data_IF_782581972276
#
_entry.id   IF_782581972276
#
_cell.length_a   1.000
_cell.length_b   1.000
_cell.length_c   1.000
_cell.angle_alpha   90.00
_cell.angle_beta   90.00
_cell.angle_gamma   90.00
#
_symmetry.space_group_name_H-M   'P 1'
#
loop_
_entity.id
_entity.type
_entity.pdbx_description
1 polymer ?
#
# COMPACT_ATOMS: atom_id res chain seq x y z
N UNK A 1 26.42 -52.73 -22.09
CA UNK A 1 26.70 -51.78 -22.35
C UNK A 1 25.65 -50.68 -22.18
N UNK A 2 24.83 -50.41 -20.99
CA UNK A 2 23.54 -49.58 -20.59
C UNK A 2 23.89 -49.11 -19.48
N UNK A 3 25.02 -49.27 -18.60
CA UNK A 3 25.00 -48.77 -17.32
C UNK A 3 26.29 -47.19 -17.46
N UNK A 4 26.63 -46.62 -18.81
CA UNK A 4 27.33 -45.68 -18.89
C UNK A 4 25.91 -44.18 -19.72
N UNK A 5 25.11 -44.71 -19.95
CA UNK A 5 23.76 -44.24 -20.35
C UNK A 5 23.37 -43.31 -19.69
N UNK A 6 23.06 -43.75 -18.19
CA UNK A 6 22.42 -43.14 -16.94
C UNK A 6 22.89 -41.93 -16.71
N UNK A 7 24.56 -42.75 -16.07
CA UNK A 7 25.27 -41.48 -15.17
C UNK A 7 25.77 -40.12 -15.98
N UNK A 8 26.03 -40.65 -17.43
CA UNK A 8 26.10 -39.59 -18.49
C UNK A 8 24.53 -38.42 -18.46
N UNK A 9 23.21 -38.61 -18.83
CA UNK A 9 22.17 -38.56 -18.20
C UNK A 9 22.23 -37.50 -16.99
N UNK A 10 22.20 -38.32 -15.41
CA UNK A 10 22.70 -37.58 -14.57
C UNK A 10 23.26 -36.49 -14.38
N UNK A 11 24.83 -36.44 -15.07
CA UNK A 11 25.79 -35.24 -14.77
C UNK A 11 25.29 -34.21 -15.84
N UNK A 12 24.59 -34.68 -17.08
CA UNK A 12 24.07 -33.21 -17.83
C UNK A 12 23.18 -32.95 -17.41
N UNK A 13 21.98 -33.44 -16.50
CA UNK A 13 21.07 -32.46 -15.43
C UNK A 13 21.42 -31.92 -14.56
N UNK A 14 22.69 -32.12 -13.84
CA UNK A 14 23.32 -31.77 -12.76
C UNK A 14 23.79 -30.44 -13.18
N UNK A 15 24.77 -30.53 -14.26
CA UNK A 15 25.26 -29.07 -14.92
C UNK A 15 24.21 -28.15 -15.52
N UNK A 16 23.33 -28.83 -16.59
CA UNK A 16 21.67 -27.70 -16.36
C UNK A 16 21.37 -27.05 -15.10
N UNK A 17 21.18 -27.80 -14.10
CA UNK A 17 20.65 -27.11 -12.98
C UNK A 17 21.78 -26.01 -12.27
N UNK A 18 23.20 -26.32 -12.06
CA UNK A 18 23.66 -25.83 -12.04
C UNK A 18 24.00 -24.18 -12.81
N UNK A 19 24.07 -24.02 -14.00
CA UNK A 19 24.02 -23.09 -14.66
C UNK A 19 22.95 -22.43 -14.64
N UNK A 20 21.92 -23.26 -14.30
CA UNK A 20 20.38 -22.09 -14.92
C UNK A 20 20.40 -21.64 -13.19
N UNK A 21 21.28 -21.94 -12.18
CA UNK A 21 20.87 -21.77 -10.52
C UNK A 21 21.76 -20.20 -10.38
N UNK A 22 23.01 -20.47 -11.22
CA UNK A 22 23.94 -19.16 -11.07
C UNK A 22 23.64 -17.91 -11.84
N UNK A 23 22.42 -18.72 -13.32
CA UNK A 23 22.07 -17.48 -14.34
C UNK A 23 21.09 -16.41 -12.99
N UNK A 24 20.27 -17.21 -12.74
CA UNK A 24 19.04 -16.89 -12.18
C UNK A 24 19.59 -15.77 -10.73
N UNK A 25 20.51 -16.14 -10.23
CA UNK A 25 21.34 -15.77 -9.00
C UNK A 25 21.99 -14.48 -9.40
N UNK A 26 22.84 -14.66 -10.60
CA UNK A 26 23.33 -13.71 -11.09
C UNK A 26 22.39 -12.31 -11.48
N UNK A 27 20.95 -12.36 -11.83
CA UNK A 27 20.02 -11.27 -12.24
C UNK A 27 19.27 -10.73 -10.97
N UNK A 28 19.12 -11.47 -10.41
CA UNK A 28 18.52 -11.31 -8.95
C UNK A 28 19.93 -9.86 -7.88
N UNK A 29 20.78 -10.72 -7.89
CA UNK A 29 21.90 -9.73 -7.32
C UNK A 29 21.93 -7.99 -8.21
N UNK A 30 21.84 -7.97 -9.44
CA UNK A 30 21.77 -7.06 -10.46
C UNK A 30 21.08 -6.07 -10.03
N UNK A 31 19.62 -6.92 -10.18
CA UNK A 31 18.48 -6.20 -9.61
C UNK A 31 17.94 -5.60 -7.98
N UNK A 32 18.98 -6.34 -7.09
CA UNK A 32 18.86 -5.59 -5.99
C UNK A 32 19.68 -4.22 -5.84
N UNK A 33 20.96 -4.55 -6.69
CA UNK A 33 21.79 -3.14 -6.53
C UNK A 33 21.32 -1.44 -7.01
N UNK A 34 20.01 -1.44 -7.88
CA UNK A 34 19.59 -0.69 -8.65
C UNK A 34 18.26 0.03 -7.73
N UNK A 35 17.90 -0.60 -6.33
CA UNK A 35 17.61 0.34 -5.52
C UNK A 35 17.92 0.82 -4.37
N UNK A 36 18.97 1.85 -4.56
CA UNK A 36 19.22 2.74 -4.02
C UNK A 36 18.71 3.99 -3.95
N UNK A 37 17.79 4.57 -2.62
CA UNK A 37 17.26 5.53 -3.56
C UNK A 37 18.13 6.88 -3.44
N UNK A 38 18.38 7.68 -4.81
CA UNK A 38 18.44 8.87 -5.13
C UNK A 38 17.84 9.90 -4.33
N UNK A 39 18.46 10.57 -2.95
CA UNK A 39 18.25 11.86 -2.48
C UNK A 39 17.99 12.72 -3.72
N UNK A 40 16.14 13.14 -3.27
CA UNK A 40 15.67 14.15 -3.97
C UNK A 40 15.80 15.26 -2.56
N UNK A 41 16.33 15.60 -2.10
CA UNK A 41 16.19 17.21 -1.13
C UNK A 41 17.30 17.93 -1.41
N UNK A 42 16.37 19.04 -2.29
CA UNK A 42 17.42 20.08 -2.31
C UNK A 42 16.29 21.10 -3.16
N UNK A 43 15.33 21.68 -2.83
CA UNK A 43 15.38 23.58 -2.89
C UNK A 43 15.30 23.85 -1.51
N UNK A 44 16.24 24.16 -0.86
CA UNK A 44 17.11 25.07 -0.05
C UNK A 44 16.75 26.34 -0.21
N UNK A 45 15.95 27.38 0.18
CA UNK A 45 15.78 29.01 0.06
C UNK A 45 16.87 29.73 -0.75
N UNK A 46 16.82 30.45 -1.12
CA UNK A 46 17.36 31.67 -2.27
C UNK A 46 17.06 32.50 -1.58
N UNK A 47 17.99 33.25 -0.60
CA UNK A 47 17.56 34.62 0.02
C UNK A 47 17.97 35.64 -1.49
N UNK A 48 16.75 36.09 -1.93
CA UNK A 48 16.69 36.78 -3.18
C UNK A 48 16.54 38.04 -1.94
N UNK A 49 17.24 38.70 -1.79
CA UNK A 49 17.94 39.63 -1.07
C UNK A 49 17.14 41.42 -2.04
N UNK A 50 15.50 41.52 -2.04
CA UNK A 50 15.08 42.65 -2.52
C UNK A 50 16.30 43.72 -2.26
N UNK A 51 16.76 44.20 -3.53
CA UNK A 51 17.48 45.77 -3.72
C UNK A 51 16.24 46.84 -4.40
N UNK A 52 16.06 47.54 -2.97
CA UNK A 52 14.94 48.01 -3.63
C UNK A 52 15.67 49.58 -4.17
N UNK A 53 15.77 49.56 -5.30
CA UNK A 53 16.25 50.49 -6.40
C UNK A 53 15.23 51.65 -6.11
N UNK A 54 14.52 52.67 -5.34
CA UNK A 54 14.54 54.16 -5.59
C UNK A 54 15.19 54.80 -7.01
N UNK A 55 14.16 55.35 -8.20
CA UNK A 55 14.72 56.45 -8.56
C UNK A 55 13.69 56.14 -9.68
N UNK A 56 12.81 57.58 -9.77
CA UNK A 56 12.29 58.41 -10.60
C UNK A 56 11.51 58.35 -11.93
N UNK A 57 10.61 57.99 -12.48
CA UNK A 57 10.10 59.01 -13.28
C UNK A 57 10.53 58.70 -14.70
N UNK A 58 9.17 58.14 -15.78
CA UNK A 58 8.85 58.66 -17.14
C UNK A 58 7.63 57.68 -17.57
N UNK A 59 6.31 58.21 -17.16
CA UNK A 59 4.82 57.79 -18.24
C UNK A 59 4.25 56.63 -18.11
N UNK A 60 3.24 56.95 -17.76
CA UNK A 60 1.61 56.70 -18.28
C UNK A 60 1.42 55.49 -18.91
N UNK A 61 0.72 54.13 -18.04
CA UNK A 61 -0.63 53.93 -18.74
C UNK A 61 -1.01 53.40 -17.04
N UNK A 62 -2.00 54.26 -16.72
CA UNK A 62 -3.21 53.16 -15.88
C UNK A 62 -4.14 52.44 -16.31
N UNK A 63 -3.88 51.33 -16.26
CA UNK A 63 -4.63 50.46 -16.36
C UNK A 63 -4.95 49.88 -14.43
N UNK A 64 -5.96 50.55 -14.24
CA UNK A 64 -6.32 50.74 -12.85
C UNK A 64 -7.40 49.25 -12.58
N UNK A 65 -6.57 48.09 -13.23
CA UNK A 65 -7.30 46.89 -12.40
C UNK A 65 -6.59 46.74 -11.11
N UNK A 66 -7.47 46.38 -10.31
CA UNK A 66 -6.63 45.22 -8.90
C UNK A 66 -5.80 44.77 -8.91
N UNK A 67 -4.68 44.76 -8.63
CA UNK A 67 -3.15 44.35 -9.05
C UNK A 67 -3.70 42.60 -8.55
N UNK A 68 -4.81 41.55 -9.18
CA UNK A 68 -4.83 40.35 -8.85
C UNK A 68 -3.57 39.88 -8.30
N UNK A 69 -3.25 38.85 -7.55
CA UNK A 69 -1.92 38.19 -7.33
C UNK A 69 -2.18 36.72 -7.88
N UNK A 70 -0.86 36.53 -8.41
CA UNK A 70 -1.56 34.96 -9.37
C UNK A 70 -1.46 34.04 -8.37
N UNK A 71 -1.11 34.55 -6.92
CA UNK A 71 -1.54 33.59 -5.82
C UNK A 71 -3.20 33.42 -5.66
N UNK A 72 -3.71 34.23 -5.78
CA UNK A 72 -5.60 34.99 -5.35
C UNK A 72 -6.49 33.81 -6.19
N UNK A 73 -5.51 33.35 -7.36
CA UNK A 73 -5.87 32.56 -8.69
C UNK A 73 -5.40 30.51 -8.73
N UNK A 74 -6.23 29.95 -8.26
CA UNK A 74 -6.18 28.79 -8.85
C UNK A 74 -6.60 28.39 -10.06
N UNK A 75 -5.51 28.11 -10.99
CA UNK A 75 -6.62 27.37 -11.85
C UNK A 75 -6.84 25.98 -12.04
N UNK A 76 -6.82 25.25 -11.31
CA UNK A 76 -7.52 23.87 -10.64
C UNK A 76 -8.52 24.18 -10.81
N UNK A 77 -9.51 23.98 -11.74
CA UNK A 77 -10.81 22.92 -11.66
C UNK A 77 -10.72 21.70 -11.05
N UNK A 78 -11.95 22.15 -9.92
CA UNK A 78 -12.13 21.07 -8.90
C UNK A 78 -12.61 19.50 -9.49
N UNK A 79 -11.48 18.17 -9.73
CA UNK A 79 -12.13 17.24 -10.52
C UNK A 79 -13.82 17.03 -10.27
N UNK A 80 -14.21 16.94 -11.13
CA UNK A 80 -16.06 16.22 -11.32
C UNK A 80 -15.85 14.77 -10.76
N UNK A 81 -15.81 14.43 -9.81
CA UNK A 81 -15.60 13.17 -9.65
C UNK A 81 -17.08 11.74 -10.37
N UNK A 82 -18.06 12.85 -11.32
CA UNK A 82 -18.62 12.18 -12.26
C UNK A 82 -18.38 12.35 -13.64
N UNK A 83 -17.55 12.92 -13.77
CA UNK A 83 -16.79 12.99 -14.98
C UNK A 83 -16.94 11.89 -15.97
N UNK A 84 -17.20 11.91 -17.36
CA UNK A 84 -17.68 10.22 -18.57
C UNK A 84 -16.63 9.81 -18.46
N UNK A 85 -15.20 10.33 -18.04
CA UNK A 85 -13.82 9.95 -18.49
C UNK A 85 -13.67 8.77 -17.54
N UNK A 86 -13.52 8.93 -16.31
CA UNK A 86 -13.85 7.87 -15.04
C UNK A 86 -14.91 7.31 -14.69
N UNK A 87 -16.16 7.37 -15.21
CA UNK A 87 -17.60 6.84 -14.91
C UNK A 87 -16.45 5.16 -14.78
N UNK A 88 -15.95 4.92 -16.06
CA UNK A 88 -15.82 3.32 -15.85
C UNK A 88 -14.59 2.68 -15.35
N UNK A 89 -14.29 3.67 -14.50
CA UNK A 89 -13.45 3.26 -13.25
C UNK A 89 -14.20 3.27 -12.05
N UNK A 90 -15.36 3.88 -11.83
CA UNK A 90 -16.26 3.72 -10.31
C UNK A 90 -16.88 2.63 -11.02
N UNK A 91 -17.84 2.05 -12.21
CA UNK A 91 -18.53 1.47 -12.32
C UNK A 91 -18.15 0.09 -11.90
N UNK A 92 -18.72 -0.89 -10.84
CA UNK A 92 -18.31 -2.00 -10.02
C UNK A 92 -18.32 -3.36 -11.05
N UNK A 93 -18.85 -3.25 -12.19
CA UNK A 93 -18.70 -3.94 -13.19
C UNK A 93 -17.62 -4.26 -14.30
N UNK A 94 -16.83 -2.85 -13.83
CA UNK A 94 -15.12 -3.15 -14.26
C UNK A 94 -14.26 -3.32 -13.25
N UNK A 95 -14.66 -3.40 -11.67
CA UNK A 95 -13.99 -3.24 -10.88
C UNK A 95 -13.18 -4.74 -10.85
N UNK A 96 -12.39 -4.20 -10.18
CA UNK A 96 -11.29 -5.27 -9.95
C UNK A 96 -11.39 -6.90 -9.20
N UNK A 97 -12.62 -6.65 -9.42
CA UNK A 97 -13.18 -7.89 -8.61
C UNK A 97 -14.11 -8.92 -9.76
N UNK A 98 -14.79 -8.69 -11.02
CA UNK A 98 -15.35 -9.09 -12.05
C UNK A 98 -14.84 -10.28 -12.42
N UNK A 99 -13.28 -10.48 -12.64
CA UNK A 99 -12.71 -11.76 -12.88
C UNK A 99 -11.80 -12.42 -11.82
N UNK A 100 -11.57 -12.03 -10.63
CA UNK A 100 -11.02 -12.14 -9.52
C UNK A 100 -11.64 -13.31 -9.00
N UNK A 101 -11.28 -14.16 -9.21
CA UNK A 101 -11.90 -15.53 -8.41
C UNK A 101 -10.98 -15.65 -6.81
N UNK A 102 -11.16 -15.13 -5.49
CA UNK A 102 -10.86 -15.23 -4.57
C UNK A 102 -10.21 -16.79 -3.96
N UNK A 103 -8.77 -16.53 -3.63
CA UNK A 103 -8.31 -17.71 -3.46
C UNK A 103 -8.80 -18.26 -1.87
N UNK A 104 -9.63 -19.03 -1.94
CA UNK A 104 -10.74 -20.53 -0.72
C UNK A 104 -9.45 -20.70 0.45
N UNK A 105 -8.13 -20.28 0.28
CA UNK A 105 -7.24 -20.84 1.15
C UNK A 105 -6.75 -19.40 2.26
N UNK A 106 -7.20 -18.14 1.14
CA UNK A 106 -6.52 -16.85 1.51
C UNK A 106 -7.70 -16.21 2.43
N UNK A 107 -9.16 -16.50 2.35
CA UNK A 107 -10.19 -16.65 3.11
C UNK A 107 -10.18 -16.20 4.46
N UNK A 108 -10.37 -15.07 4.90
CA UNK A 108 -9.97 -14.92 6.39
C UNK A 108 -11.23 -15.85 7.10
N UNK A 109 -10.25 -16.26 8.36
CA UNK A 109 -11.26 -17.07 9.02
C UNK A 109 -11.96 -16.46 10.05
N UNK A 110 -12.41 -15.39 10.67
CA UNK A 110 -13.00 -14.32 11.07
C UNK A 110 -13.82 -13.33 10.44
N UNK A 111 -14.71 -12.73 11.13
CA UNK A 111 -15.55 -11.73 10.26
C UNK A 111 -15.97 -10.72 11.82
N UNK A 112 -15.66 -9.64 11.44
CA UNK A 112 -16.15 -8.06 12.45
C UNK A 112 -17.41 -7.62 11.76
N UNK A 113 -18.34 -7.79 13.42
CA UNK A 113 -19.34 -7.64 13.26
C UNK A 113 -19.74 -6.44 14.92
N UNK A 114 -20.06 -5.19 14.53
CA UNK A 114 -20.17 -4.42 15.68
C UNK A 114 -19.02 -4.17 16.63
N UNK A 115 -17.97 -4.11 15.88
CA UNK A 115 -16.62 -4.50 16.74
C UNK A 115 -16.26 -5.63 17.33
N UNK A 116 -16.93 -6.48 17.14
CA UNK A 116 -16.83 -7.88 17.88
C UNK A 116 -16.49 -8.73 16.69
N UNK A 117 -15.11 -8.83 16.98
CA UNK A 117 -14.84 -10.44 15.95
C UNK A 117 -15.52 -11.98 16.71
N UNK A 118 -16.09 -12.66 15.24
CA UNK A 118 -16.43 -13.69 15.66
C UNK A 118 -15.96 -15.08 14.58
N UNK A 119 -16.10 -16.23 14.90
CA UNK A 119 -15.05 -17.08 13.81
C UNK A 119 -16.62 -17.42 12.74
N UNK A 120 -15.68 -17.79 11.10
CA UNK A 120 -16.77 -18.39 10.43
C UNK A 120 -17.20 -19.53 10.86
N UNK A 121 -18.40 -19.90 10.51
CA UNK A 121 -18.55 -21.18 9.99
C UNK A 121 -17.60 -22.56 9.92
N UNK A 122 -17.47 -23.51 10.75
CA UNK A 122 -16.44 -24.39 10.25
C UNK A 122 -14.62 -24.19 10.73
N UNK A 123 -14.56 -23.17 10.87
CA UNK A 123 -13.83 -22.20 11.36
C UNK A 123 -13.18 -22.18 13.08
N UNK A 124 -14.34 -22.87 13.84
CA UNK A 124 -14.38 -22.89 15.31
C UNK A 124 -12.73 -23.27 15.79
N UNK A 125 -12.59 -24.21 15.59
CA UNK A 125 -11.05 -25.11 15.92
C UNK A 125 -10.23 -23.99 15.79
N UNK A 126 -10.16 -23.17 15.13
CA UNK A 126 -8.86 -21.73 15.38
C UNK A 126 -9.02 -21.32 16.67
N UNK A 127 -7.89 -21.29 17.17
CA UNK A 127 -7.63 -20.17 18.20
C UNK A 127 -7.17 -18.85 18.24
N UNK A 128 -7.77 -17.79 17.73
CA UNK A 128 -7.99 -16.43 17.21
C UNK A 128 -7.34 -15.75 18.41
N UNK A 129 -7.09 -14.36 18.36
CA UNK A 129 -6.79 -13.43 18.69
C UNK A 129 -6.68 -11.78 18.29
N UNK A 130 -7.21 -11.04 18.64
CA UNK A 130 -7.15 -9.67 18.06
C UNK A 130 -6.45 -8.29 18.62
N UNK A 131 -6.23 -7.35 17.91
CA UNK A 131 -5.98 -6.37 18.25
C UNK A 131 -6.33 -5.09 17.53
N UNK A 132 -6.35 -3.59 18.13
CA UNK A 132 -6.25 -2.75 17.16
C UNK A 132 -5.28 -2.42 16.35
N UNK A 133 -5.36 -1.43 15.11
CA UNK A 133 -4.20 -0.47 14.75
C UNK A 133 -4.80 0.75 13.86
N UNK A 134 -4.02 1.59 15.38
CA UNK A 134 -4.39 2.78 14.67
C UNK A 134 -2.85 3.82 14.01
N UNK A 135 -3.79 5.03 13.20
CA UNK A 135 -2.69 5.59 12.67
C UNK A 135 -2.23 6.49 13.30
N UNK A 136 -0.63 6.51 13.34
CA UNK A 136 0.31 6.91 13.46
C UNK A 136 0.62 8.04 12.97
N UNK A 137 1.34 8.09 11.55
CA UNK A 137 1.03 8.91 10.38
C UNK A 137 1.42 8.26 9.30
N UNK A 138 1.76 8.69 8.29
CA UNK A 138 2.14 8.35 6.66
C UNK A 138 2.64 7.00 6.74
N UNK A 139 3.66 7.19 7.71
CA UNK A 139 4.14 5.36 7.64
C UNK A 139 4.73 4.71 8.82
N UNK A 140 3.34 5.33 9.67
CA UNK A 140 3.51 4.50 11.10
C UNK A 140 2.55 4.23 11.64
N UNK A 141 1.91 3.56 12.72
CA UNK A 141 0.84 2.99 13.33
C UNK A 141 0.85 2.29 14.81
N UNK A 142 0.45 2.43 15.33
CA UNK A 142 0.22 2.19 16.70
C UNK A 142 -0.64 0.92 17.01
N UNK A 143 0.32 0.19 17.78
CA UNK A 143 -0.61 -1.46 17.93
C UNK A 143 -1.08 -1.60 19.28
N UNK A 144 -2.16 -1.80 19.70
CA UNK A 144 -2.63 -2.40 20.60
C UNK A 144 -2.22 -3.83 21.11
N UNK A 145 -2.49 -3.72 22.50
CA UNK A 145 -1.67 -5.04 22.56
C UNK A 145 -2.99 -6.40 22.15
N UNK A 146 -2.26 -7.70 22.17
CA UNK A 146 -3.25 -8.50 21.64
C UNK A 146 -4.10 -9.08 22.64
N UNK A 147 -5.32 -9.24 22.20
CA UNK A 147 -6.26 -9.87 23.20
C UNK A 147 -6.75 -11.12 22.71
N UNK A 148 -7.52 -11.96 23.78
CA UNK A 148 -8.80 -12.62 23.18
C UNK A 148 -9.75 -12.68 22.51
N UNK A 149 -10.27 -12.93 20.74
CA UNK A 149 -11.57 -12.63 20.51
C UNK A 149 -12.98 -12.46 21.43
N UNK A 150 -12.74 -13.44 22.06
CA UNK A 150 -14.07 -13.87 22.95
C UNK A 150 -14.27 -13.10 24.11
N UNK A 151 -13.44 -12.03 24.36
CA UNK A 151 -13.25 -11.67 25.98
C UNK A 151 -13.55 -10.06 25.83
N UNK A 152 -13.12 -9.73 24.48
CA UNK A 152 -12.72 -8.50 23.96
C UNK A 152 -14.03 -7.60 22.43
N UNK A 153 -14.51 -6.50 22.95
CA UNK A 153 -14.92 -5.77 21.51
C UNK A 153 -14.06 -4.64 21.43
N UNK A 154 -13.43 -4.61 19.81
CA UNK A 154 -12.64 -3.49 19.45
C UNK A 154 -13.09 -2.29 18.86
N UNK A 155 -12.88 -0.91 19.39
CA UNK A 155 -13.92 0.15 19.24
C UNK A 155 -12.70 0.35 18.56
N UNK A 156 -12.28 0.31 17.16
CA UNK A 156 -11.28 0.87 15.92
C UNK A 156 -11.68 0.45 14.78
N UNK A 157 -11.26 1.35 13.76
CA UNK A 157 -11.40 1.21 12.47
C UNK A 157 -10.60 -0.26 11.83
N UNK A 158 -9.94 -0.27 12.30
CA UNK A 158 -8.70 -1.31 12.03
C UNK A 158 -8.63 -2.43 12.97
N UNK A 159 -8.94 -3.46 12.76
CA UNK A 159 -8.83 -4.68 13.68
C UNK A 159 -7.89 -5.83 13.36
N UNK A 160 -6.93 -6.12 13.38
CA UNK A 160 -5.85 -7.32 13.21
C UNK A 160 -6.24 -8.81 13.30
N UNK A 161 -6.74 -9.76 13.58
CA UNK A 161 -6.50 -10.55 13.57
C UNK A 161 -5.38 -11.97 13.10
N UNK A 162 -5.06 -12.47 14.55
CA UNK A 162 -4.17 -13.40 14.17
C UNK A 162 -5.01 -14.87 15.07
N UNK A 163 -5.40 -16.11 13.86
CA UNK A 163 -5.86 -17.36 14.25
C UNK A 163 -5.13 -18.79 14.03
N UNK A 164 -4.51 -19.71 14.78
CA UNK A 164 -3.74 -20.57 14.57
C UNK A 164 -4.70 -22.04 14.67
N UNK A 165 -3.97 -22.41 14.09
CA UNK A 165 -4.66 -24.25 14.19
C UNK A 165 -3.30 -25.09 13.65
N UNK A 166 -3.11 -25.94 14.86
CA UNK A 166 -1.81 -26.58 14.48
C UNK A 166 -0.34 -25.13 14.01
N UNK A 167 -0.18 -25.61 12.98
CA UNK A 167 1.14 -24.99 12.22
C UNK A 167 0.57 -23.91 11.08
N UNK A 168 -0.56 -24.10 11.07
CA UNK A 168 -1.51 -23.16 10.11
C UNK A 168 -1.55 -21.79 10.57
N UNK A 169 -1.17 -20.43 10.41
CA UNK A 169 -1.07 -19.27 11.51
C UNK A 169 -2.13 -18.47 9.69
N UNK A 170 -3.05 -17.90 9.60
CA UNK A 170 -4.10 -16.92 9.27
C UNK A 170 -3.78 -15.67 9.93
N UNK A 171 -3.46 -14.57 9.19
CA UNK A 171 -3.68 -13.30 9.69
C UNK A 171 -4.56 -12.20 8.80
N UNK A 172 -5.52 -11.51 9.30
CA UNK A 172 -6.51 -10.81 8.60
C UNK A 172 -6.51 -9.76 8.85
N UNK A 173 -7.09 -8.58 8.27
CA UNK A 173 -7.13 -7.02 8.70
C UNK A 173 -8.98 -6.52 8.72
N UNK A 174 -9.63 -6.51 9.22
CA UNK A 174 -10.97 -5.86 9.13
C UNK A 174 -11.28 -5.16 9.38
N UNK A 175 -12.19 -4.16 8.56
CA UNK A 175 -12.01 -2.72 8.39
C UNK A 175 -13.77 -2.64 9.35
N UNK A 176 -13.91 -1.63 9.86
CA UNK A 176 -15.42 -1.16 10.34
C UNK A 176 -15.13 0.74 10.81
N UNK A 177 -16.34 1.28 10.41
CA UNK A 177 -16.02 2.80 11.32
C UNK A 177 -16.44 2.30 12.49
N UNK A 178 -15.55 2.91 13.47
CA UNK A 178 -15.74 2.92 14.58
C UNK A 178 -15.86 4.24 15.28
N UNK A 179 -17.19 5.16 15.83
CA UNK A 179 -17.17 6.11 16.41
C UNK A 179 -16.28 6.36 17.69
N UNK A 180 -15.67 7.52 17.16
CA UNK A 180 -14.59 8.11 18.18
C UNK A 180 -15.80 8.95 19.53
N UNK A 181 -16.12 8.62 20.73
CA UNK A 181 -16.49 9.29 21.30
C UNK A 181 -16.13 9.96 22.40
#
# INVERSE_FOLDING_TARGET
MTGFWFCYGCLIIGILYYVSYDVFVSELNEAVVELEPTEMDLLQGENVTFVSDNSTDDKTLEHTGPLVDIFDFCPFKPPDPWHESILKYMDDKYGFMKDCKPNETLSSVTDLVNGTVVKKKGKEKFTCKGRCVEYAGDNKYDLSNWSSIEEKSFSCDFVETECKLGDVVNRYIHMQVAEKL
#
